data_IF_335325305629
#
_entry.id   IF_335325305629
#
_cell.length_a   1.000
_cell.length_b   1.000
_cell.length_c   1.000
_cell.angle_alpha   90.00
_cell.angle_beta   90.00
_cell.angle_gamma   90.00
#
_symmetry.space_group_name_H-M   'P 1'
#
loop_
_entity.id
_entity.type
_entity.pdbx_description
1 polymer ?
#
# COMPACT_ATOMS: atom_id res chain seq x y z
N UNK A 1 5.62 -24.64 -4.03
CA UNK A 1 4.17 -23.67 -4.25
C UNK A 1 4.41 -22.74 -5.31
N UNK A 2 4.15 -22.97 -6.44
CA UNK A 2 3.51 -21.73 -7.33
C UNK A 2 2.58 -20.70 -7.26
N UNK A 3 3.24 -19.50 -7.19
CA UNK A 3 2.70 -18.02 -6.68
C UNK A 3 2.55 -17.69 -8.68
N UNK A 4 0.99 -17.68 -9.05
CA UNK A 4 1.08 -16.68 -10.08
C UNK A 4 1.67 -15.43 -10.34
N UNK A 5 2.03 -14.81 -11.52
CA UNK A 5 2.45 -13.62 -11.36
C UNK A 5 1.58 -12.44 -11.21
N UNK A 6 0.03 -12.46 -11.31
CA UNK A 6 -0.80 -11.34 -10.79
C UNK A 6 -0.34 -11.53 -9.05
N UNK A 7 -0.18 -12.38 -8.53
CA UNK A 7 -0.45 -12.72 -6.59
C UNK A 7 1.66 -11.89 -6.47
N UNK A 8 2.71 -11.90 -7.34
CA UNK A 8 3.71 -11.26 -7.50
C UNK A 8 3.78 -9.97 -7.65
N UNK A 9 3.61 -9.48 -9.05
CA UNK A 9 3.55 -8.53 -9.53
C UNK A 9 2.86 -7.06 -9.32
N UNK A 10 1.61 -7.77 -9.27
CA UNK A 10 0.37 -6.69 -9.07
C UNK A 10 0.52 -5.91 -7.55
N UNK A 11 -0.05 -4.60 -8.23
CA UNK A 11 0.05 -4.04 -6.59
C UNK A 11 -1.18 -4.70 -5.80
N UNK A 12 -1.59 -5.37 -4.57
CA UNK A 12 -2.68 -5.69 -3.95
C UNK A 12 -2.87 -4.46 -3.05
N UNK A 13 -2.27 -3.99 -2.19
CA UNK A 13 -2.79 -2.89 -1.36
C UNK A 13 -0.96 -1.97 -1.09
N UNK A 14 -1.79 -0.55 -0.60
CA UNK A 14 -0.69 0.68 0.00
C UNK A 14 -0.78 0.00 1.26
N UNK A 15 0.03 -0.11 2.14
CA UNK A 15 -0.03 -0.03 3.68
C UNK A 15 1.41 1.24 3.99
N UNK A 16 0.46 1.84 5.22
CA UNK A 16 1.19 3.30 5.75
C UNK A 16 2.25 2.36 7.09
N UNK A 17 3.19 2.76 6.92
CA UNK A 17 4.23 2.27 7.62
C UNK A 17 4.60 3.36 9.25
N UNK A 18 4.83 3.18 10.05
CA UNK A 18 5.38 3.96 11.29
C UNK A 18 6.15 5.59 11.20
N UNK A 19 7.09 5.49 9.82
CA UNK A 19 7.63 6.65 9.44
C UNK A 19 6.70 7.61 8.42
N UNK A 20 5.25 7.48 8.38
CA UNK A 20 4.61 7.85 7.65
C UNK A 20 5.08 8.00 6.10
N UNK A 21 5.32 6.69 5.38
CA UNK A 21 5.69 6.66 4.28
C UNK A 21 4.88 5.28 3.85
N UNK A 22 4.30 5.03 3.24
CA UNK A 22 3.54 3.70 2.36
C UNK A 22 4.44 2.42 1.60
N UNK A 23 4.33 1.61 2.22
CA UNK A 23 4.97 0.32 1.14
C UNK A 23 3.59 -0.09 0.54
N UNK A 24 4.29 -0.69 -1.21
CA UNK A 24 3.23 -0.93 -2.72
C UNK A 24 3.48 -2.42 -1.97
N UNK A 25 2.56 -3.19 -1.58
CA UNK A 25 2.71 -4.64 -1.39
C UNK A 25 1.97 -5.68 -2.03
N UNK A 26 2.46 -6.64 -2.86
CA UNK A 26 1.53 -7.89 -3.99
C UNK A 26 0.87 -8.38 -2.84
N UNK A 27 0.01 -9.93 -3.54
CA UNK A 27 -0.88 -10.38 -2.93
C UNK A 27 -0.25 -10.88 -1.13
N UNK A 28 1.00 -11.39 -1.73
CA UNK A 28 1.67 -12.10 -0.49
C UNK A 28 1.94 -11.17 0.82
N UNK A 29 1.66 -10.01 0.53
CA UNK A 29 1.87 -8.74 1.55
C UNK A 29 3.84 -8.93 1.72
N UNK A 30 4.07 -8.65 0.57
CA UNK A 30 5.49 -8.12 0.12
C UNK A 30 6.06 -7.30 -0.84
N UNK A 31 6.97 -6.48 -0.68
CA UNK A 31 6.73 -5.44 -1.95
C UNK A 31 6.97 -6.17 -3.02
N UNK A 32 5.86 -4.93 -3.66
CA UNK A 32 6.07 -5.49 -5.41
C UNK A 32 7.43 -5.47 -5.97
N UNK A 33 7.48 -6.98 -6.55
CA UNK A 33 8.74 -7.37 -7.35
C UNK A 33 9.99 -8.71 -6.38
N UNK A 34 9.00 -8.63 -5.12
CA UNK A 34 9.76 -9.47 -4.03
C UNK A 34 9.11 -10.67 -4.36
N UNK A 35 9.53 -12.12 -4.47
CA UNK A 35 9.13 -13.31 -4.65
C UNK A 35 9.34 -14.07 -3.25
N UNK A 36 9.78 -13.94 -2.05
CA UNK A 36 10.08 -14.54 -1.03
C UNK A 36 8.92 -14.80 -0.04
N UNK A 37 9.51 -16.17 0.68
CA UNK A 37 8.78 -16.42 1.82
C UNK A 37 9.04 -15.99 3.43
N UNK A 38 10.53 -15.39 3.33
CA UNK A 38 10.88 -14.64 4.61
C UNK A 38 10.14 -13.45 4.50
N UNK A 39 9.79 -13.22 6.56
CA UNK A 39 9.75 -12.30 6.92
C UNK A 39 10.07 -10.89 6.18
N UNK A 40 10.19 -10.13 6.35
CA UNK A 40 10.75 -8.53 5.38
C UNK A 40 10.13 -7.39 6.62
N UNK A 41 11.16 -6.55 6.72
CA UNK A 41 11.09 -5.15 7.27
C UNK A 41 11.09 -4.49 6.40
N UNK A 42 10.15 -3.39 6.13
CA UNK A 42 10.29 -2.69 4.90
C UNK A 42 11.14 -1.77 5.23
N UNK A 43 11.15 -0.95 5.95
CA UNK A 43 12.30 0.00 6.26
C UNK A 43 13.93 -0.22 5.76
N UNK A 44 14.39 -2.16 6.11
CA UNK A 44 15.03 -2.52 5.46
C UNK A 44 15.40 -2.03 4.09
N UNK A 45 14.78 -1.68 3.04
CA UNK A 45 15.14 -1.62 1.73
C UNK A 45 14.17 -0.45 1.40
N UNK A 46 14.52 -0.30 -0.09
CA UNK A 46 14.19 1.18 -0.90
C UNK A 46 12.85 1.27 -1.58
N UNK A 47 12.19 0.67 -0.58
CA UNK A 47 10.42 0.24 -1.15
C UNK A 47 9.21 0.91 -0.58
N UNK A 48 9.77 1.96 0.29
CA UNK A 48 8.62 3.00 1.37
C UNK A 48 9.15 4.26 0.35
N UNK A 49 7.59 4.30 -0.17
CA UNK A 49 7.36 5.69 -1.05
C UNK A 49 6.82 6.67 -0.23
N UNK A 50 7.30 8.05 0.10
CA UNK A 50 6.88 9.28 0.35
C UNK A 50 5.75 9.47 -0.77
N UNK A 51 4.30 9.29 -0.77
CA UNK A 51 3.00 10.04 -1.35
C UNK A 51 2.24 10.31 -0.39
N UNK A 52 1.72 11.31 -0.77
CA UNK A 52 0.47 11.95 0.34
C UNK A 52 -1.04 11.03 -0.40
N UNK A 53 -1.72 10.44 0.91
CA UNK A 53 -3.19 9.73 0.63
C UNK A 53 -3.77 10.37 1.27
N UNK A 54 -4.81 10.99 1.39
CA UNK A 54 -5.70 11.40 1.98
C UNK A 54 -7.00 10.48 1.69
N UNK A 55 -7.99 11.02 3.19
CA UNK A 55 -8.92 9.90 3.25
C UNK A 55 -10.02 9.69 1.77
N UNK A 56 -10.18 10.99 1.05
CA UNK A 56 -10.93 10.97 0.31
C UNK A 56 -10.05 10.06 -1.03
N UNK A 57 -8.72 10.32 -1.09
CA UNK A 57 -8.09 9.06 -2.02
C UNK A 57 -7.84 7.62 -1.76
N UNK A 58 -7.83 7.29 0.32
CA UNK A 58 -7.63 6.11 0.31
C UNK A 58 -9.12 5.57 -0.10
N UNK A 59 -10.26 5.86 -0.11
CA UNK A 59 -11.64 5.63 -0.15
C UNK A 59 -11.28 5.45 -1.96
N UNK A 60 -11.05 6.23 -2.55
CA UNK A 60 -11.31 6.19 -4.23
C UNK A 60 -10.14 5.04 -4.54
N UNK A 61 -9.01 4.75 -3.82
CA UNK A 61 -7.98 3.68 -4.29
C UNK A 61 -9.21 2.24 -3.88
N UNK A 62 -9.67 2.45 -2.38
CA UNK A 62 -10.16 1.01 -1.54
C UNK A 62 -10.91 0.47 -2.70
N UNK A 63 -11.41 -1.03 -2.20
CA UNK A 63 -11.82 -1.70 -3.25
C UNK A 63 -13.29 -1.65 -2.65
N UNK A 64 -13.37 -1.34 -1.01
CA UNK A 64 -14.49 -1.29 -0.79
C UNK A 64 -14.69 0.31 -0.40
N UNK A 65 -14.25 1.21 -1.19
CA UNK A 65 -14.54 2.75 -0.68
C UNK A 65 -14.17 3.06 0.81
N UNK A 66 -13.30 2.20 1.41
CA UNK A 66 -12.93 2.63 2.79
C UNK A 66 -11.95 3.84 2.88
N UNK A 67 -12.60 4.96 3.50
CA UNK A 67 -11.23 6.00 3.81
C UNK A 67 -10.63 5.77 4.54
N UNK A 68 -10.09 4.49 5.30
CA UNK A 68 -8.92 4.68 6.29
C UNK A 68 -7.58 4.29 5.30
N UNK A 69 -6.57 5.79 5.60
CA UNK A 69 -5.64 5.54 4.90
C UNK A 69 -4.78 4.56 5.28
N UNK A 70 -4.55 3.97 6.70
CA UNK A 70 -3.53 2.76 6.75
C UNK A 70 -3.39 1.88 5.96
N UNK A 71 -4.16 1.30 5.78
CA UNK A 71 -4.13 -0.20 4.88
C UNK A 71 -5.44 -0.05 3.52
N UNK A 72 -4.75 -0.04 2.08
CA UNK A 72 -5.64 0.23 1.12
C UNK A 72 -5.65 -0.46 0.02
N UNK A 73 -6.31 -1.51 0.43
CA UNK A 73 -6.78 -3.15 -0.44
C UNK A 73 -7.45 -2.52 -1.91
N UNK A 74 -6.51 -2.65 -3.00
CA UNK A 74 -7.21 -2.84 -4.31
C UNK A 74 -8.34 -3.84 -4.61
N UNK A 75 -7.92 -5.36 -4.36
CA UNK A 75 -8.91 -5.95 -5.08
C UNK A 75 -8.52 -7.29 -3.76
N UNK A 76 -9.45 -8.10 -3.98
CA UNK A 76 -9.12 -9.71 -3.33
C UNK A 76 -10.17 -10.66 -4.00
N UNK A 77 -10.17 -11.84 -3.53
CA UNK A 77 -10.58 -12.98 -3.73
C UNK A 77 -11.64 -12.65 -4.81
N UNK A 78 -12.77 -11.92 -4.22
CA UNK A 78 -14.29 -12.06 -4.77
C UNK A 78 -14.02 -10.38 -6.14
N UNK A 79 -13.08 -10.06 -6.17
CA UNK A 79 -13.05 -9.28 -7.39
C UNK A 79 -11.78 -9.50 -8.20
N UNK A 80 -11.17 -10.37 -8.14
CA UNK A 80 -10.13 -10.85 -8.75
C UNK A 80 -9.68 -10.01 -10.17
N UNK A 81 -8.54 -9.49 -10.89
CA UNK A 81 -8.47 -8.66 -11.51
C UNK A 81 -8.38 -9.23 -12.84
N UNK A 82 -8.19 -10.52 -13.04
CA UNK A 82 -8.39 -11.52 -14.55
C UNK A 82 -9.20 -12.27 -14.36
N UNK A 83 -10.17 -12.62 -13.30
CA UNK A 83 -11.31 -13.26 -13.49
C UNK A 83 -12.28 -12.84 -14.66
N UNK A 84 -12.35 -11.58 -14.96
CA UNK A 84 -13.45 -10.66 -16.14
C UNK A 84 -12.94 -9.24 -16.49
N UNK A 85 -13.63 -9.16 -17.21
CA UNK A 85 -13.28 -7.49 -18.28
C UNK A 85 -13.77 -6.70 -17.27
N UNK A 86 -15.01 -6.88 -16.53
CA UNK A 86 -15.07 -5.98 -15.61
C UNK A 86 -14.33 -5.39 -14.19
N UNK A 87 -13.86 -6.56 -13.59
CA UNK A 87 -13.57 -6.55 -12.62
C UNK A 87 -11.71 -6.05 -12.91
N UNK A 88 -11.06 -6.61 -13.98
CA UNK A 88 -9.64 -5.53 -14.59
C UNK A 88 -10.17 -4.06 -14.81
N UNK A 89 -11.58 -3.85 -15.19
CA UNK A 89 -11.81 -1.96 -15.34
C UNK A 89 -11.64 -1.63 -14.17
N UNK A 90 -12.59 -2.14 -12.88
CA UNK A 90 -12.33 -1.64 -11.63
C UNK A 90 -11.05 -1.76 -11.28
N UNK A 91 -10.00 -2.67 -11.37
CA UNK A 91 -8.92 -2.29 -10.66
C UNK A 91 -7.97 -1.47 -11.59
N UNK A 92 -7.96 -1.29 -13.33
CA UNK A 92 -7.67 -0.41 -13.92
C UNK A 92 -7.69 1.08 -13.58
N UNK A 93 -9.00 1.69 -13.11
CA UNK A 93 -9.27 2.62 -12.54
C UNK A 93 -8.51 2.79 -11.34
N UNK A 94 -8.08 1.87 -10.48
CA UNK A 94 -7.13 2.26 -9.35
C UNK A 94 -6.00 2.87 -9.35
N UNK A 95 -5.44 1.29 -10.67
CA UNK A 95 -4.08 2.17 -11.21
C UNK A 95 -3.44 2.97 -11.07
N UNK A 96 -4.76 3.67 -12.31
CA UNK A 96 -4.50 4.84 -12.68
C UNK A 96 -4.60 6.43 -11.74
N UNK A 97 -5.36 6.18 -10.75
CA UNK A 97 -5.27 6.98 -9.61
C UNK A 97 -3.53 6.72 -8.67
N UNK A 98 -3.16 5.50 -8.43
CA UNK A 98 -1.33 5.10 -7.91
C UNK A 98 -0.66 5.79 -8.72
N UNK A 99 -0.46 5.66 -10.04
CA UNK A 99 0.28 5.78 -11.21
C UNK A 99 0.59 7.60 -11.35
N UNK A 100 -0.72 8.17 -10.47
CA UNK A 100 -0.26 9.87 -10.81
C UNK A 100 -0.23 10.34 -9.33
N UNK A 101 0.68 9.84 -8.58
CA UNK A 101 0.67 9.80 -7.17
C UNK A 101 2.23 10.43 -7.18
N UNK A 102 2.44 11.41 -7.05
CA UNK A 102 4.06 11.87 -6.45
C UNK A 102 4.48 11.43 -5.34
N UNK A 103 5.84 10.62 -5.86
CA UNK A 103 7.01 10.17 -4.73
C UNK A 103 7.62 11.44 -4.79
N UNK A 104 7.67 11.82 -3.30
CA UNK A 104 8.95 13.31 -2.82
C UNK A 104 9.86 12.36 -2.04
N UNK A 105 11.52 12.87 -2.75
CA UNK A 105 12.55 12.32 -1.94
C UNK A 105 13.01 12.88 -0.79
N UNK A 106 13.44 12.42 -0.24
CA UNK A 106 14.16 12.62 1.09
C UNK A 106 15.59 13.31 0.84
N UNK A 107 15.95 13.01 -0.43
CA UNK A 107 17.50 13.24 -1.04
C UNK A 107 17.55 14.55 -1.47
N UNK A 108 16.64 14.84 -2.03
CA UNK A 108 16.73 16.03 -3.01
C UNK A 108 16.13 17.90 -1.68
N UNK A 109 17.10 18.11 -1.81
CA UNK A 109 17.37 19.16 -0.79
C UNK A 109 16.30 20.48 -0.77
N UNK A 110 15.61 20.27 -2.02
CA UNK A 110 14.42 21.41 -1.95
C UNK A 110 13.34 20.79 -1.70
N UNK A 111 13.04 19.47 -2.08
CA UNK A 111 12.28 18.56 -1.44
C UNK A 111 11.57 18.21 0.11
N UNK A 112 12.74 18.14 0.86
CA UNK A 112 12.91 17.74 1.92
C UNK A 112 12.00 18.49 2.89
N UNK A 113 11.74 19.22 3.12
CA UNK A 113 10.83 20.32 3.99
C UNK A 113 9.08 19.28 3.34
N UNK A 114 8.77 19.40 1.80
CA UNK A 114 7.74 18.99 1.28
C UNK A 114 7.25 17.51 1.62
N UNK A 115 8.50 17.01 1.29
CA UNK A 115 8.41 14.99 2.36
C UNK A 115 8.40 15.11 3.72
N UNK A 116 8.55 15.86 4.68
CA UNK A 116 8.35 15.88 5.92
C UNK A 116 7.03 16.11 6.34
N UNK A 117 6.73 17.15 5.44
CA UNK A 117 5.21 17.97 5.56
C UNK A 117 4.18 16.69 5.78
N UNK A 118 4.94 16.00 4.27
CA UNK A 118 3.89 14.89 3.48
C UNK A 118 3.69 13.69 4.70
N UNK A 119 4.90 13.18 5.45
CA UNK A 119 4.73 12.05 6.16
C UNK A 119 4.18 12.22 7.77
N UNK A 120 4.03 13.74 8.05
CA UNK A 120 3.70 13.80 8.89
C UNK A 120 1.62 14.11 8.88
N UNK A 121 1.71 14.32 7.90
CA UNK A 121 0.02 15.01 6.93
C UNK A 121 -0.60 13.45 7.23
N UNK A 122 0.40 12.11 6.68
CA UNK A 122 -0.08 11.28 6.25
C UNK A 122 -0.14 10.30 8.19
N UNK A 123 0.41 10.71 8.80
CA UNK A 123 0.10 9.95 10.11
C UNK A 123 -0.54 10.68 11.01
N UNK A 124 -0.99 12.18 10.95
CA UNK A 124 -1.98 12.99 11.79
C UNK A 124 -3.11 12.08 11.12
N UNK A 125 -3.33 11.85 9.78
CA UNK A 125 -5.14 11.45 8.90
C UNK A 125 -5.01 10.15 9.26
N UNK A 126 -4.16 9.10 9.84
CA UNK A 126 -3.95 7.73 10.15
C UNK A 126 -4.40 7.94 11.54
N UNK A 127 -4.33 8.98 12.86
CA UNK A 127 -4.37 8.99 13.62
C UNK A 127 -5.70 9.09 14.13
N UNK A 128 -6.48 9.53 13.22
CA UNK A 128 -7.95 9.92 12.95
C UNK A 128 -8.75 8.75 13.03
N UNK A 129 -8.33 7.37 12.74
CA UNK A 129 -8.93 6.19 13.06
C UNK A 129 -8.79 5.48 14.33
N UNK A 130 -9.89 5.39 15.21
CA UNK A 130 -9.01 4.35 16.24
C UNK A 130 -8.67 3.10 16.17
N UNK A 131 -7.74 2.73 16.94
CA UNK A 131 -7.67 1.43 17.24
C UNK A 131 -6.46 1.07 15.90
N UNK A 132 -5.37 0.83 16.48
CA UNK A 132 -4.13 0.20 15.54
C UNK A 132 -4.74 -0.97 14.84
N UNK A 133 -5.22 -1.34 13.42
CA UNK A 133 -5.58 -2.98 12.71
C UNK A 133 -4.07 -3.12 13.06
N UNK A 134 -3.85 -4.32 14.06
CA UNK A 134 -2.70 -4.86 13.90
C UNK A 134 -1.42 -4.49 13.42
N UNK A 135 -0.49 -4.15 13.79
CA UNK A 135 0.96 -4.23 13.42
C UNK A 135 1.78 -5.09 14.51
N UNK A 136 0.90 -6.25 14.61
CA UNK A 136 1.35 -7.42 14.53
C UNK A 136 1.24 -8.66 13.50
N UNK A 137 1.98 -8.75 12.43
CA UNK A 137 1.84 -10.38 11.34
C UNK A 137 2.26 -10.97 12.79
N UNK A 138 1.16 -11.29 13.95
CA UNK A 138 1.99 -12.56 14.93
C UNK A 138 1.90 -13.69 13.64
N UNK A 139 3.36 -14.55 13.70
CA UNK A 139 3.76 -15.53 13.08
C UNK A 139 2.71 -16.60 13.11
N UNK A 140 2.02 -17.59 12.13
CA UNK A 140 1.45 -18.55 12.93
C UNK A 140 2.12 -19.37 13.57
N UNK A 141 1.39 -19.29 14.96
CA UNK A 141 1.69 -20.20 16.38
C UNK A 141 2.04 -21.80 15.07
N UNK A 142 3.27 -22.37 15.15
CA UNK A 142 3.04 -23.67 14.84
C UNK A 142 3.49 -24.03 13.61
N UNK A 143 4.61 -24.65 13.21
CA UNK A 143 4.90 -25.82 12.60
C UNK A 143 4.36 -26.09 10.81
#
# INVERSE_FOLDING_TARGET
MSANIRALAMPYCLDLQPCGRYALLNRKYKPVGFSSRSFVYYEEYPVLFNVRITPKRAAAISLKGDPDPRRIILYNDGCIPTANSETWLFYQAKLAILARLHHYSDDEYHEQDKAKRIRLANLRDAKRFTEPKGVAVSLPPNL
#
